data_IF_145673958433
#
_entry.id   IF_145673958433
#
_cell.length_a   1.000
_cell.length_b   1.000
_cell.length_c   1.000
_cell.angle_alpha   90.00
_cell.angle_beta   90.00
_cell.angle_gamma   90.00
#
_symmetry.space_group_name_H-M   'P 1'
#
loop_
_entity.id
_entity.type
_entity.pdbx_description
1 polymer ?
#
# COMPACT_ATOMS: atom_id res chain seq x y z
N UNK A 1 -96.99 21.96 53.58
CA UNK A 1 -96.67 20.83 54.45
C UNK A 1 -96.56 19.88 53.42
N UNK A 2 -95.02 18.95 53.35
CA UNK A 2 -95.14 17.91 53.02
C UNK A 2 -95.61 17.08 52.19
N UNK A 3 -94.78 16.59 51.14
CA UNK A 3 -94.23 15.43 50.86
C UNK A 3 -93.78 14.74 49.53
N UNK A 4 -92.49 14.46 49.50
CA UNK A 4 -91.78 13.07 48.77
C UNK A 4 -92.21 13.22 47.01
N UNK A 5 -91.07 12.32 46.47
CA UNK A 5 -90.65 11.12 45.59
C UNK A 5 -90.42 11.78 44.06
N UNK A 6 -89.43 11.67 43.93
CA UNK A 6 -87.96 10.76 42.60
C UNK A 6 -88.46 10.49 41.60
N UNK A 7 -88.01 10.13 40.68
CA UNK A 7 -86.79 10.14 40.10
C UNK A 7 -86.86 10.57 38.20
N UNK A 8 -85.82 10.97 37.99
CA UNK A 8 -85.11 10.47 36.59
C UNK A 8 -85.13 11.49 35.33
N UNK A 9 -84.11 11.24 34.51
CA UNK A 9 -83.54 12.02 33.40
C UNK A 9 -82.44 12.17 33.07
N UNK A 10 -81.38 11.71 32.61
CA UNK A 10 -79.82 11.53 32.34
C UNK A 10 -79.98 12.98 31.12
N UNK A 11 -79.31 13.63 31.12
CA UNK A 11 -78.14 14.24 29.85
C UNK A 11 -77.10 15.15 29.75
N UNK A 12 -75.82 14.70 29.99
CA UNK A 12 -74.68 14.85 29.29
C UNK A 12 -74.16 16.25 29.55
N UNK A 13 -72.90 16.83 29.75
CA UNK A 13 -71.72 17.62 29.51
C UNK A 13 -70.68 16.88 29.37
N UNK A 14 -69.94 17.36 28.51
CA UNK A 14 -68.80 16.86 27.89
C UNK A 14 -67.82 17.72 28.45
N UNK A 15 -66.46 17.43 28.99
CA UNK A 15 -65.28 17.61 29.69
C UNK A 15 -64.64 17.49 28.92
N UNK A 16 -63.83 18.05 27.67
CA UNK A 16 -62.41 17.68 26.96
C UNK A 16 -61.13 18.07 27.87
N UNK A 17 -60.25 16.93 27.85
CA UNK A 17 -59.18 17.01 28.47
C UNK A 17 -57.54 17.10 27.36
N UNK A 18 -57.32 18.35 27.05
CA UNK A 18 -56.82 18.32 26.57
C UNK A 18 -55.06 18.06 27.13
N UNK A 19 -54.56 16.53 26.74
CA UNK A 19 -52.60 16.57 26.94
C UNK A 19 -52.12 16.64 26.03
N UNK A 20 -51.09 17.50 26.43
CA UNK A 20 -49.84 18.11 25.99
C UNK A 20 -48.93 17.11 26.04
N UNK A 21 -48.56 16.12 24.94
CA UNK A 21 -47.89 14.93 24.81
C UNK A 21 -46.16 16.25 24.39
N UNK A 22 -45.27 16.75 25.49
CA UNK A 22 -43.51 16.96 24.77
C UNK A 22 -43.58 15.80 24.32
N UNK A 23 -42.78 15.63 23.18
CA UNK A 23 -41.74 14.73 22.85
C UNK A 23 -40.29 15.03 23.19
N UNK A 24 -39.70 14.41 23.87
CA UNK A 24 -38.73 14.90 23.88
C UNK A 24 -37.57 14.22 23.10
N UNK A 25 -37.00 15.29 22.12
CA UNK A 25 -35.51 14.53 21.10
C UNK A 25 -34.47 13.94 21.84
N UNK A 26 -34.10 12.75 22.04
CA UNK A 26 -33.06 12.66 22.69
C UNK A 26 -32.06 12.17 21.35
N UNK A 27 -31.14 13.66 20.97
CA UNK A 27 -29.99 13.85 20.70
C UNK A 27 -28.72 12.50 21.17
N UNK A 28 -28.81 11.31 20.23
CA UNK A 28 -27.91 10.60 20.42
C UNK A 28 -26.85 11.13 20.05
N UNK A 29 -25.79 11.82 21.18
CA UNK A 29 -24.49 12.07 20.75
C UNK A 29 -23.43 10.93 20.83
N UNK A 30 -23.16 10.78 19.24
CA UNK A 30 -22.24 9.24 19.17
C UNK A 30 -21.18 9.95 19.96
N UNK A 31 -20.19 8.98 20.62
CA UNK A 31 -18.48 9.61 21.10
C UNK A 31 -18.11 9.40 19.93
N UNK A 32 -17.84 10.61 19.08
CA UNK A 32 -16.08 10.68 18.33
C UNK A 32 -15.11 9.86 18.53
N UNK A 33 -15.40 8.58 18.00
CA UNK A 33 -14.03 7.41 18.52
C UNK A 33 -12.66 8.66 17.99
N UNK A 34 -12.05 9.29 18.88
CA UNK A 34 -10.68 9.75 18.68
C UNK A 34 -9.82 7.79 18.85
N UNK A 35 -9.70 7.51 17.68
CA UNK A 35 -8.64 6.74 17.28
C UNK A 35 -7.22 7.29 17.19
N UNK A 36 -6.85 6.75 18.56
CA UNK A 36 -5.49 7.05 18.27
C UNK A 36 -4.50 6.68 17.49
N UNK A 37 -3.77 7.47 16.92
CA UNK A 37 -3.23 7.01 15.78
C UNK A 37 -2.17 5.44 15.78
N UNK A 38 -2.59 5.20 15.03
CA UNK A 38 -1.69 3.37 15.23
C UNK A 38 0.12 3.62 14.74
N UNK A 39 0.65 3.87 15.47
CA UNK A 39 2.22 3.94 15.17
C UNK A 39 2.77 2.54 14.38
N UNK A 40 3.45 3.20 13.07
CA UNK A 40 3.92 1.97 12.33
C UNK A 40 5.08 2.44 12.13
N UNK A 41 5.74 0.74 11.70
CA UNK A 41 6.93 0.57 11.22
C UNK A 41 7.14 -0.18 9.85
N UNK A 42 8.23 0.46 9.26
CA UNK A 42 7.75 -0.20 7.39
C UNK A 42 7.16 -1.65 7.33
N UNK A 43 7.80 -2.76 8.31
CA UNK A 43 7.41 -3.67 8.20
C UNK A 43 6.08 -4.19 8.69
N UNK A 44 5.20 -3.29 8.82
CA UNK A 44 3.76 -3.47 9.00
C UNK A 44 2.81 -3.04 8.27
N UNK A 45 3.58 -2.64 6.63
CA UNK A 45 3.18 -2.38 5.48
C UNK A 45 3.16 -3.61 4.64
N UNK A 46 3.71 -4.82 4.82
CA UNK A 46 3.87 -5.52 3.93
C UNK A 46 3.39 -6.78 4.47
N UNK A 47 2.64 -7.14 3.77
CA UNK A 47 1.84 -8.69 3.64
C UNK A 47 2.99 -9.88 4.24
N UNK A 48 2.03 -10.52 4.60
CA UNK A 48 2.71 -12.15 4.83
C UNK A 48 2.89 -12.72 3.12
N UNK A 49 3.78 -13.08 2.90
CA UNK A 49 4.03 -13.53 1.42
C UNK A 49 3.99 -15.35 1.35
N UNK A 50 4.49 -15.83 0.66
CA UNK A 50 4.00 -17.37 1.04
C UNK A 50 5.64 -17.72 0.96
N UNK A 51 6.11 -18.95 1.49
CA UNK A 51 6.91 -19.23 1.34
C UNK A 51 7.67 -19.92 -0.11
N UNK A 52 8.34 -19.80 -1.00
CA UNK A 52 8.65 -20.50 -1.71
C UNK A 52 9.90 -21.43 -1.87
N UNK A 53 9.62 -22.35 -2.37
CA UNK A 53 11.05 -23.80 -2.77
C UNK A 53 11.13 -23.31 -3.66
N UNK A 54 12.77 -22.75 -3.42
CA UNK A 54 13.59 -21.61 -4.30
C UNK A 54 14.39 -23.12 -5.18
N UNK A 55 14.30 -24.16 -6.43
CA UNK A 55 14.87 -24.79 -6.64
C UNK A 55 16.92 -24.16 -7.15
N UNK A 56 16.81 -23.21 -7.24
CA UNK A 56 17.93 -22.24 -7.12
C UNK A 56 18.85 -22.37 -6.53
N UNK A 57 18.81 -22.39 -5.22
CA UNK A 57 19.63 -22.57 -4.19
C UNK A 57 19.94 -24.02 -4.05
N UNK A 58 19.91 -25.02 -4.49
CA UNK A 58 20.07 -26.24 -4.81
C UNK A 58 21.28 -26.55 -6.20
N UNK A 59 21.51 -25.78 -6.83
CA UNK A 59 22.58 -25.08 -7.82
C UNK A 59 23.81 -25.23 -8.03
N UNK A 60 25.14 -25.82 -8.27
CA UNK A 60 26.30 -25.30 -8.63
C UNK A 60 26.21 -24.00 -9.04
N UNK A 61 27.17 -23.28 -9.05
CA UNK A 61 27.38 -21.81 -9.74
C UNK A 61 27.58 -22.47 -10.98
N UNK A 62 28.28 -23.38 -11.79
CA UNK A 62 28.52 -23.82 -13.13
C UNK A 62 26.89 -24.04 -13.67
N UNK A 63 25.92 -24.65 -13.20
CA UNK A 63 24.77 -24.98 -13.40
C UNK A 63 24.18 -23.70 -13.60
N UNK A 64 24.29 -22.27 -12.47
CA UNK A 64 23.61 -21.34 -12.73
C UNK A 64 24.09 -20.05 -14.17
N UNK A 65 25.48 -20.48 -13.83
CA UNK A 65 25.94 -19.72 -15.20
C UNK A 65 25.42 -20.23 -16.31
N UNK A 66 25.57 -22.00 -16.61
CA UNK A 66 24.80 -22.28 -17.92
C UNK A 66 23.72 -21.98 -17.98
N UNK A 67 22.46 -21.95 -17.08
CA UNK A 67 21.21 -21.94 -16.92
C UNK A 67 20.72 -20.49 -17.65
N UNK A 68 21.54 -19.51 -16.85
CA UNK A 68 21.60 -18.08 -17.16
C UNK A 68 21.85 -17.90 -18.83
N UNK A 69 22.65 -18.56 -19.37
CA UNK A 69 22.87 -18.35 -21.14
C UNK A 69 21.58 -18.84 -21.46
N UNK A 70 21.25 -20.14 -21.10
CA UNK A 70 19.63 -20.64 -21.68
C UNK A 70 18.47 -19.89 -21.69
N UNK A 71 18.65 -18.90 -20.00
CA UNK A 71 17.40 -18.11 -19.72
C UNK A 71 17.61 -16.80 -20.67
N UNK A 72 19.21 -16.07 -20.66
CA UNK A 72 19.17 -14.98 -20.94
C UNK A 72 18.98 -15.44 -22.88
N UNK A 73 18.92 -16.53 -23.86
CA UNK A 73 19.10 -16.81 -24.99
C UNK A 73 17.32 -16.33 -24.73
N UNK A 74 16.97 -17.04 -24.51
CA UNK A 74 15.11 -17.21 -24.22
C UNK A 74 14.68 -16.39 -24.34
N UNK A 75 15.32 -15.17 -23.45
CA UNK A 75 14.47 -13.47 -22.75
C UNK A 75 14.48 -13.25 -24.24
N UNK A 76 15.97 -13.23 -25.25
CA UNK A 76 16.26 -12.12 -26.40
C UNK A 76 15.74 -12.80 -27.39
N UNK A 77 14.96 -14.05 -27.23
CA UNK A 77 15.00 -14.51 -28.82
C UNK A 77 12.78 -13.83 -28.58
N UNK A 78 12.55 -13.91 -27.31
CA UNK A 78 11.18 -13.21 -27.38
C UNK A 78 10.99 -11.97 -27.86
N UNK A 79 12.10 -11.38 -27.38
CA UNK A 79 12.34 -9.56 -28.09
C UNK A 79 12.93 -9.76 -29.35
N UNK A 80 12.52 -10.86 -30.44
CA UNK A 80 13.20 -11.17 -31.88
C UNK A 80 14.68 -10.59 -31.93
N UNK A 81 15.50 -10.71 -30.95
CA UNK A 81 16.90 -10.05 -30.62
C UNK A 81 18.27 -11.18 -31.20
N UNK A 82 17.80 -12.31 -31.14
CA UNK A 82 18.28 -13.44 -31.39
C UNK A 82 19.46 -13.88 -32.85
N UNK A 83 20.73 -14.22 -32.44
CA UNK A 83 21.83 -14.24 -33.36
C UNK A 83 21.83 -16.19 -32.73
N UNK A 84 22.43 -16.34 -34.01
CA UNK A 84 23.00 -18.21 -34.39
C UNK A 84 24.21 -18.21 -33.53
N UNK A 85 25.15 -17.85 -33.14
CA UNK A 85 26.06 -18.05 -31.97
C UNK A 85 25.40 -17.84 -30.65
N UNK A 86 24.43 -16.69 -30.05
CA UNK A 86 23.73 -16.77 -28.83
C UNK A 86 22.96 -18.30 -28.96
N UNK A 87 22.32 -19.14 -29.72
CA UNK A 87 21.34 -20.27 -29.95
C UNK A 87 22.25 -21.13 -29.64
N UNK A 88 23.73 -21.63 -30.48
CA UNK A 88 24.82 -22.28 -30.32
C UNK A 88 25.02 -22.37 -28.92
N UNK A 89 25.29 -21.31 -28.29
CA UNK A 89 26.11 -21.41 -26.81
C UNK A 89 25.03 -21.52 -25.72
N UNK A 90 23.40 -21.61 -26.20
CA UNK A 90 22.22 -21.96 -25.17
C UNK A 90 22.77 -23.67 -25.36
N UNK A 91 22.33 -23.95 -26.70
CA UNK A 91 22.35 -25.06 -27.21
C UNK A 91 23.40 -25.90 -25.98
N UNK A 92 24.47 -25.54 -25.91
CA UNK A 92 25.57 -26.27 -25.68
C UNK A 92 25.46 -26.35 -24.38
N UNK A 93 24.58 -25.10 -23.59
CA UNK A 93 24.53 -25.35 -22.09
C UNK A 93 23.60 -26.11 -21.55
N UNK A 94 22.34 -25.97 -22.36
CA UNK A 94 21.46 -26.37 -22.15
C UNK A 94 21.84 -28.00 -22.28
N UNK A 95 23.00 -28.69 -23.47
CA UNK A 95 23.23 -30.35 -23.55
C UNK A 95 23.99 -30.54 -22.28
N UNK A 96 24.98 -29.55 -21.55
CA UNK A 96 26.22 -29.49 -20.33
C UNK A 96 24.86 -29.98 -18.88
N UNK A 97 24.07 -29.40 -18.92
CA UNK A 97 23.06 -29.48 -17.79
C UNK A 97 22.20 -30.57 -17.99
N UNK A 98 21.86 -31.17 -19.02
CA UNK A 98 21.12 -32.12 -19.26
C UNK A 98 21.77 -33.79 -19.23
N UNK A 99 22.96 -33.54 -19.53
CA UNK A 99 24.21 -34.69 -19.04
C UNK A 99 24.49 -34.24 -17.95
N UNK A 100 23.90 -33.83 -16.78
CA UNK A 100 24.16 -33.88 -15.63
C UNK A 100 22.62 -34.19 -14.77
N UNK A 101 21.80 -34.28 -15.87
CA UNK A 101 20.38 -34.87 -15.31
C UNK A 101 19.54 -33.86 -14.31
N UNK A 102 19.68 -32.90 -15.10
CA UNK A 102 18.90 -31.44 -14.99
C UNK A 102 17.48 -31.28 -15.95
N UNK A 103 15.96 -30.90 -15.54
CA UNK A 103 15.03 -30.87 -16.42
C UNK A 103 15.46 -29.11 -16.29
N UNK A 104 15.56 -28.61 -17.47
CA UNK A 104 16.25 -27.36 -18.03
C UNK A 104 14.55 -26.54 -18.20
N UNK A 105 13.74 -27.23 -18.67
CA UNK A 105 12.18 -26.89 -19.24
C UNK A 105 11.64 -26.77 -17.51
N UNK A 106 11.83 -27.46 -16.62
CA UNK A 106 11.12 -27.19 -15.55
C UNK A 106 11.53 -26.64 -14.70
N UNK A 107 13.43 -26.13 -14.65
CA UNK A 107 13.67 -24.67 -13.88
C UNK A 107 13.31 -23.72 -14.60
N UNK A 108 13.00 -23.63 -16.06
CA UNK A 108 12.90 -22.12 -16.77
C UNK A 108 11.25 -22.12 -16.18
N UNK A 109 10.15 -22.72 -16.35
CA UNK A 109 9.71 -22.92 -15.14
C UNK A 109 8.95 -22.65 -14.01
N UNK A 110 9.79 -22.88 -13.27
CA UNK A 110 9.97 -22.48 -11.85
C UNK A 110 10.44 -20.93 -11.55
N UNK A 111 11.22 -20.88 -12.71
CA UNK A 111 11.75 -19.34 -12.89
C UNK A 111 11.20 -18.36 -12.81
N UNK A 112 9.82 -18.68 -13.77
CA UNK A 112 8.96 -17.74 -14.31
C UNK A 112 7.93 -17.67 -12.85
N UNK A 113 7.63 -18.79 -12.57
CA UNK A 113 6.60 -18.68 -11.40
C UNK A 113 7.37 -17.89 -9.97
N UNK A 114 8.46 -18.06 -9.81
CA UNK A 114 8.83 -17.54 -9.03
C UNK A 114 9.18 -16.09 -8.84
N UNK A 115 9.52 -15.92 -10.23
CA UNK A 115 9.34 -13.83 -10.86
C UNK A 115 7.78 -13.45 -10.55
N UNK A 116 7.09 -14.43 -11.04
CA UNK A 116 5.69 -13.99 -10.62
C UNK A 116 5.38 -13.86 -9.21
N UNK A 117 5.47 -14.38 -8.13
CA UNK A 117 5.23 -14.68 -7.04
C UNK A 117 6.10 -13.41 -6.33
N UNK A 118 7.19 -12.71 -6.26
CA UNK A 118 7.95 -12.20 -5.84
C UNK A 118 7.64 -10.41 -6.43
N UNK A 119 7.30 -10.46 -7.66
CA UNK A 119 6.39 -9.50 -8.41
C UNK A 119 5.29 -9.04 -7.40
N UNK A 120 4.32 -10.42 -7.70
CA UNK A 120 2.56 -9.53 -6.96
C UNK A 120 3.30 -9.92 -5.13
N UNK A 121 4.12 -10.11 -4.10
CA UNK A 121 4.68 -9.96 -3.21
C UNK A 121 5.06 -8.32 -3.48
N UNK A 122 5.81 -8.20 -4.16
CA UNK A 122 6.42 -6.56 -4.31
C UNK A 122 5.14 -5.57 -4.44
N UNK A 123 3.79 -6.17 -4.81
CA UNK A 123 2.72 -5.08 -5.38
C UNK A 123 1.60 -4.74 -4.12
N UNK A 124 1.93 -6.51 -3.04
CA UNK A 124 0.85 -7.13 -2.53
C UNK A 124 0.94 -6.04 -1.16
N UNK A 125 -0.24 -5.08 -0.78
CA UNK A 125 -0.83 -4.26 0.11
C UNK A 125 -1.39 -5.02 1.59
N UNK A 126 -1.43 -4.04 2.66
CA UNK A 126 -1.97 -4.68 3.84
C UNK A 126 -3.20 -3.92 3.78
N UNK A 127 -4.20 -5.19 3.34
CA UNK A 127 -5.85 -4.32 3.41
C UNK A 127 -6.08 -3.69 4.87
N UNK A 128 -5.80 -4.31 5.96
CA UNK A 128 -6.09 -3.44 7.12
C UNK A 128 -5.74 -2.04 7.76
N UNK A 129 -5.03 -1.84 6.60
CA UNK A 129 -4.36 -0.09 6.93
C UNK A 129 -5.69 0.81 6.27
N UNK A 130 -6.55 0.41 5.17
CA UNK A 130 -7.13 1.48 4.34
C UNK A 130 -7.82 1.91 5.13
N UNK A 131 -8.55 3.14 5.33
CA UNK A 131 -8.83 4.11 6.38
C UNK A 131 -8.39 4.13 7.73
N UNK A 132 -7.05 3.73 8.28
CA UNK A 132 -6.45 3.55 9.34
C UNK A 132 -5.92 4.92 9.70
N UNK A 133 -5.93 5.48 10.97
CA UNK A 133 -4.68 6.69 11.35
C UNK A 133 -3.54 6.16 11.56
N UNK A 134 -3.16 6.57 11.16
CA UNK A 134 -1.46 6.79 11.31
C UNK A 134 -0.47 7.42 11.26
N UNK A 135 0.41 6.72 12.59
CA UNK A 135 1.49 7.96 11.93
C UNK A 135 3.08 6.77 11.88
N UNK A 136 4.09 7.10 11.28
CA UNK A 136 5.12 6.56 10.67
C UNK A 136 6.17 7.54 10.16
N UNK A 137 7.50 6.85 10.33
CA UNK A 137 8.49 7.97 10.16
C UNK A 137 8.98 7.25 8.99
N UNK A 138 9.96 8.66 8.36
CA UNK A 138 10.85 8.09 6.61
C UNK A 138 11.17 9.16 6.43
N UNK A 139 11.53 9.20 4.83
CA UNK A 139 12.45 9.91 4.24
C UNK A 139 11.43 10.73 3.42
N UNK A 140 11.81 12.08 3.09
CA UNK A 140 10.80 13.12 2.04
C UNK A 140 11.38 12.59 0.68
N UNK A 141 10.81 12.52 -0.51
CA UNK A 141 10.99 12.93 -1.86
C UNK A 141 9.80 13.87 -2.54
N UNK A 142 10.52 15.17 -2.49
CA UNK A 142 9.16 15.86 -2.92
C UNK A 142 8.99 15.45 -4.17
N UNK A 143 7.38 15.90 -4.53
CA UNK A 143 6.93 16.04 -5.58
C UNK A 143 6.12 17.34 -6.35
N UNK A 144 5.78 17.95 -5.36
CA UNK A 144 5.21 19.45 -5.42
C UNK A 144 5.50 20.56 -4.13
N UNK A 145 5.57 21.50 -4.37
CA UNK A 145 5.62 22.65 -3.36
C UNK A 145 4.97 23.46 -3.78
N UNK A 146 4.30 24.05 -2.20
CA UNK A 146 3.87 25.83 -2.48
C UNK A 146 5.11 26.33 -2.15
N UNK A 147 5.33 27.35 -2.05
CA UNK A 147 6.20 28.28 -2.23
C UNK A 147 8.14 26.89 -1.79
N UNK A 148 8.23 27.65 -0.55
CA UNK A 148 9.60 26.62 0.38
C UNK A 148 9.02 25.45 0.94
N UNK A 149 7.50 25.11 0.91
CA UNK A 149 7.32 24.13 1.56
C UNK A 149 6.78 22.97 0.80
N UNK A 150 7.17 21.46 0.93
CA UNK A 150 6.94 20.39 -0.31
C UNK A 150 4.68 20.18 0.53
N UNK A 151 4.32 20.15 -0.26
CA UNK A 151 2.64 19.74 -0.30
C UNK A 151 2.33 18.27 -0.99
N UNK A 152 3.12 17.48 -1.17
CA UNK A 152 3.23 16.27 -2.00
C UNK A 152 4.28 15.85 -2.11
N UNK A 153 4.91 14.38 -1.14
CA UNK A 153 6.07 14.11 -1.34
C UNK A 153 5.58 12.21 -1.50
N UNK A 154 6.82 11.74 -2.06
CA UNK A 154 6.70 10.72 -1.59
C UNK A 154 7.51 10.15 -0.37
N UNK A 155 6.91 9.49 1.00
CA UNK A 155 7.37 8.83 2.10
C UNK A 155 8.43 7.66 1.72
N UNK A 156 9.95 7.18 1.91
CA UNK A 156 10.51 6.54 1.65
C UNK A 156 11.21 5.50 3.15
N UNK A 157 11.57 4.30 2.86
CA UNK A 157 12.08 3.46 4.82
C UNK A 157 13.88 4.44 4.21
N UNK A 158 14.54 4.69 3.38
CA UNK A 158 15.96 4.94 3.27
C UNK A 158 16.13 6.04 2.69
N UNK A 159 17.73 6.42 3.00
CA UNK A 159 18.13 7.51 2.11
C UNK A 159 18.77 6.71 1.17
N UNK A 160 18.40 7.80 -0.21
CA UNK A 160 18.74 7.14 -1.74
C UNK A 160 18.59 6.49 -2.09
N UNK A 161 16.72 6.00 -1.63
CA UNK A 161 15.54 5.45 -2.76
C UNK A 161 15.63 5.91 -3.36
N UNK A 162 15.32 5.86 -4.82
CA UNK A 162 14.71 5.97 -5.96
C UNK A 162 15.71 6.61 -7.14
N UNK A 163 17.14 7.16 -6.34
CA UNK A 163 17.96 7.31 -7.18
C UNK A 163 18.88 6.15 -8.19
N UNK A 164 18.20 4.90 -7.82
CA UNK A 164 19.38 3.99 -8.68
C UNK A 164 18.04 3.23 -8.73
N UNK A 165 17.73 2.43 -10.30
CA UNK A 165 17.02 1.49 -10.26
C UNK A 165 17.51 0.05 -9.68
N UNK A 166 16.67 -1.18 -9.32
CA UNK A 166 15.07 -0.70 -8.92
C UNK A 166 14.60 0.31 -8.05
N UNK A 167 13.37 1.05 -7.81
CA UNK A 167 13.00 1.75 -6.82
C UNK A 167 12.62 0.56 -5.79
N UNK A 168 12.07 0.81 -4.49
CA UNK A 168 11.55 0.10 -3.58
C UNK A 168 10.46 -0.10 -4.03
N UNK A 169 9.93 -1.68 -3.78
CA UNK A 169 8.77 -2.04 -3.90
C UNK A 169 7.83 -0.55 -3.64
N UNK A 170 6.60 -1.21 -4.40
CA UNK A 170 5.56 -0.31 -3.93
C UNK A 170 4.44 -0.09 -2.48
N UNK A 171 4.59 -1.51 -1.95
CA UNK A 171 4.37 -1.68 -0.64
C UNK A 171 5.71 -1.20 0.34
N UNK A 172 6.39 -0.43 -0.18
CA UNK A 172 7.49 0.04 0.75
C UNK A 172 7.43 1.57 0.16
N UNK A 173 6.70 2.17 -0.40
CA UNK A 173 6.52 3.82 -0.79
C UNK A 173 4.91 4.23 -0.60
N UNK A 174 4.52 5.19 0.45
CA UNK A 174 3.57 5.96 0.67
C UNK A 174 3.98 7.02 -0.01
N UNK A 175 2.57 7.68 -1.00
CA UNK A 175 2.72 9.10 -1.46
C UNK A 175 1.83 9.75 -0.24
N UNK A 176 2.35 11.27 -0.31
CA UNK A 176 1.85 12.02 1.18
C UNK A 176 1.38 12.87 -0.11
N UNK A 177 0.24 13.62 1.03
CA UNK A 177 -0.32 14.85 0.49
C UNK A 177 -0.58 15.62 1.96
N UNK A 178 0.11 16.75 2.21
CA UNK A 178 -0.26 18.01 3.07
C UNK A 178 -0.14 19.38 2.70
N UNK A 179 -1.73 19.37 3.16
CA UNK A 179 -2.15 20.90 2.22
C UNK A 179 -1.81 22.08 3.02
N UNK A 180 -1.03 21.63 4.61
CA UNK A 180 -0.16 22.82 5.38
C UNK A 180 1.18 23.04 4.55
N UNK A 181 1.75 22.32 4.01
CA UNK A 181 3.11 21.94 3.52
C UNK A 181 3.83 21.79 4.84
N UNK A 182 5.45 21.15 4.55
CA UNK A 182 6.23 21.13 5.11
C UNK A 182 7.56 21.53 4.52
N UNK A 183 8.20 22.33 5.67
CA UNK A 183 9.73 22.96 5.07
C UNK A 183 11.13 22.14 5.03
N UNK A 184 11.09 21.43 3.48
CA UNK A 184 12.35 20.61 3.65
C UNK A 184 13.67 20.96 3.86
N UNK A 185 14.67 20.31 4.23
CA UNK A 185 16.04 20.83 4.13
C UNK A 185 17.22 20.26 2.97
N UNK A 186 16.09 19.23 2.39
CA UNK A 186 16.45 18.66 0.81
C UNK A 186 15.72 17.74 0.53
N UNK A 187 16.46 16.20 -0.08
CA UNK A 187 16.00 15.16 -0.52
C UNK A 187 16.54 14.40 0.62
N UNK A 188 15.64 13.48 0.96
CA UNK A 188 15.51 12.33 2.32
C UNK A 188 15.44 13.71 3.83
N UNK A 189 14.85 14.60 3.35
CA UNK A 189 14.58 14.92 4.68
C UNK A 189 13.72 14.10 5.48
N UNK A 190 14.36 13.83 7.15
CA UNK A 190 13.58 12.86 7.92
C UNK A 190 12.19 13.28 8.64
N UNK A 191 11.43 12.44 9.03
CA UNK A 191 10.31 13.42 9.01
C UNK A 191 9.19 12.21 9.88
N UNK A 192 8.81 12.55 11.08
CA UNK A 192 7.27 11.53 11.64
C UNK A 192 6.31 12.41 10.53
N UNK A 193 5.62 11.38 10.07
CA UNK A 193 3.93 11.78 9.55
C UNK A 193 2.96 11.20 10.30
N UNK A 194 1.54 11.99 10.18
CA UNK A 194 0.69 11.24 10.67
C UNK A 194 -0.84 11.56 10.20
N UNK A 195 -1.51 11.06 9.76
CA UNK A 195 -2.56 10.86 8.55
C UNK A 195 -3.34 9.86 8.46
N UNK A 196 -4.66 9.98 7.73
CA UNK A 196 -5.13 9.01 7.17
C UNK A 196 -5.12 8.15 5.86
N UNK A 197 -4.51 6.79 5.91
CA UNK A 197 -4.20 6.19 5.15
C UNK A 197 -5.15 5.60 4.26
N UNK A 198 -4.95 5.30 2.82
CA UNK A 198 -5.53 4.85 2.29
C UNK A 198 -4.80 3.71 1.64
N UNK A 199 -5.48 2.48 0.75
CA UNK A 199 -4.53 1.37 0.22
C UNK A 199 -4.91 1.43 -1.13
N UNK A 200 -3.68 1.32 -2.08
CA UNK A 200 -3.66 1.37 -3.71
C UNK A 200 -2.74 1.50 -4.27
N UNK A 201 -2.74 0.47 -5.41
CA UNK A 201 -1.78 0.99 -6.44
C UNK A 201 -1.87 1.85 -7.57
N UNK A 202 -0.41 2.49 -7.71
CA UNK A 202 -0.17 4.06 -8.00
C UNK A 202 0.48 4.00 -8.21
N UNK A 203 1.23 5.35 -9.27
CA UNK A 203 2.47 5.57 -10.33
C UNK A 203 2.40 7.00 -9.88
N UNK A 204 3.50 7.57 -9.36
CA UNK A 204 3.75 8.91 -9.60
C UNK A 204 5.33 9.22 -10.09
N UNK A 205 5.16 10.45 -11.09
CA UNK A 205 6.74 10.72 -11.55
C UNK A 205 7.23 11.36 -10.61
N UNK A 206 8.60 10.78 -10.40
CA UNK A 206 9.61 11.04 -9.49
C UNK A 206 10.75 11.73 -10.08
N UNK A 207 11.05 13.18 -10.28
CA UNK A 207 12.51 13.67 -11.11
C UNK A 207 13.72 13.70 -9.89
N UNK A 208 14.68 13.00 -10.35
CA UNK A 208 15.95 12.93 -9.34
C UNK A 208 17.35 13.26 -10.41
N UNK A 209 18.41 13.80 -9.93
CA UNK A 209 19.67 13.31 -10.77
C UNK A 209 19.93 12.65 -11.60
N UNK A 210 19.44 11.41 -11.83
CA UNK A 210 19.50 10.01 -13.25
C UNK A 210 18.19 10.38 -14.18
N UNK A 211 17.26 10.94 -13.68
CA UNK A 211 16.08 11.51 -14.69
C UNK A 211 14.94 11.42 -14.18
N UNK A 212 13.94 11.13 -15.16
CA UNK A 212 12.42 11.05 -14.36
C UNK A 212 12.45 9.76 -14.65
N UNK A 213 11.21 8.78 -13.19
CA UNK A 213 10.82 8.18 -13.62
C UNK A 213 9.77 7.65 -12.98
N UNK A 214 8.72 6.64 -13.38
CA UNK A 214 7.52 6.52 -12.64
C UNK A 214 7.76 5.42 -11.35
N UNK A 215 7.24 5.82 -10.10
CA UNK A 215 7.40 5.23 -9.03
C UNK A 215 6.38 4.49 -8.33
N UNK A 216 6.48 3.56 -8.46
CA UNK A 216 4.90 2.87 -8.15
C UNK A 216 4.86 2.91 -6.51
N UNK A 217 3.51 3.44 -6.34
CA UNK A 217 3.38 3.24 -4.65
C UNK A 217 2.27 2.52 -4.47
N UNK A 218 2.14 2.02 -3.08
CA UNK A 218 1.09 0.92 -3.23
C UNK A 218 -0.02 1.45 -1.92
N UNK A 219 0.32 2.95 -1.21
CA UNK A 219 -0.01 3.61 -0.27
C UNK A 219 -0.17 4.99 -0.35
N UNK A 220 -1.39 5.80 0.08
CA UNK A 220 -1.61 7.16 -0.21
C UNK A 220 -1.72 7.46 1.32
N UNK A 221 -1.52 8.67 1.79
CA UNK A 221 -1.37 9.15 3.30
C UNK A 221 -2.00 10.75 2.69
N UNK A 222 -3.04 11.27 3.36
CA UNK A 222 -3.86 12.25 3.79
C UNK A 222 -3.07 13.09 4.97
N UNK A 223 -1.94 14.06 5.03
CA UNK A 223 -1.41 13.93 6.53
C UNK A 223 -2.10 15.03 7.25
N UNK A 224 -2.24 14.90 8.75
CA UNK A 224 -2.38 15.94 9.07
C UNK A 224 -1.65 16.67 10.25
N UNK A 225 -0.58 16.03 10.36
CA UNK A 225 1.03 16.32 10.83
C UNK A 225 1.67 16.03 9.84
N UNK A 226 2.98 16.64 10.04
CA UNK A 226 4.31 16.60 9.53
C UNK A 226 5.11 16.77 10.59
N UNK A 227 6.24 16.44 10.86
CA UNK A 227 7.29 17.18 11.93
C UNK A 227 8.36 16.50 11.91
N UNK A 228 9.58 17.36 11.73
CA UNK A 228 11.17 16.73 11.78
C UNK A 228 11.24 15.68 12.63
N UNK A 229 12.04 14.49 11.88
CA UNK A 229 12.52 13.45 12.99
C UNK A 229 12.79 13.96 14.09
N UNK A 230 12.50 13.16 15.42
CA UNK A 230 13.41 13.14 16.73
C UNK A 230 13.13 11.86 17.01
N UNK A 231 14.80 11.33 17.80
CA UNK A 231 14.98 10.42 18.30
C UNK A 231 14.15 10.22 19.80
#
# INVERSE_FOLDING_TARGET
MTLNANPSGRRKALLLAATLTVTGLITMSHPAASSESRVLAWENLVPAAPEIDNPFDRLSRDQLDHLGIVARTRDVTAMGKSSAELQDRADEAKRVLEAQGLDIDALLTQREEIIASRMAAAEAVNETLDGASIRMPGYVLPLSFDGEKATEFLLVPYVGACIHVPPPPANQIVHVTFDKGFEVQGLYTPVWVEGAMSVGLGEHALSLVDGTGDIPVGYNLEAVIVEPYKE
#
